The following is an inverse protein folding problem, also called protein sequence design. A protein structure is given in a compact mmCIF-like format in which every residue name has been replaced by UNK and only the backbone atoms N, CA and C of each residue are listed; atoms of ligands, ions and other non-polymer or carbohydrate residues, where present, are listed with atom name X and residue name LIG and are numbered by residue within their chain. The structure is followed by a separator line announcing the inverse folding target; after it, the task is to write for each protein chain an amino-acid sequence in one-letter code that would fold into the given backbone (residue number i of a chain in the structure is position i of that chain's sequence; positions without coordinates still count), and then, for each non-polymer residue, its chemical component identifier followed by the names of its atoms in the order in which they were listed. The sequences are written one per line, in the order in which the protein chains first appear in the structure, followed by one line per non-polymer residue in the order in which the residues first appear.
data_IF_219107960124
#
_entry.id   IF_219107960124
#
_cell.length_a   1.000
_cell.length_b   1.000
_cell.length_c   1.000
_cell.angle_alpha   90.00
_cell.angle_beta   90.00
_cell.angle_gamma   90.00
#
_symmetry.space_group_name_H-M   'P 1'
#
loop_
_entity.id
_entity.type
_entity.pdbx_description
1 polymer ?
#
# COMPACT_ATOMS: atom_id res chain seq x y z
N UNK A 1 -10.62 45.94 0.24
CA UNK A 1 -9.68 45.04 0.06
C UNK A 1 -9.89 43.84 0.57
N UNK A 2 -9.90 42.59 -0.08
CA UNK A 2 -10.92 41.52 0.45
C UNK A 2 -9.62 40.92 0.01
N UNK A 3 -8.87 40.48 1.34
CA UNK A 3 -7.31 39.50 1.82
C UNK A 3 -7.61 37.66 1.14
N UNK A 4 -7.31 37.50 0.19
CA UNK A 4 -7.70 36.05 -0.11
C UNK A 4 -6.91 35.06 0.70
N UNK A 5 -8.22 34.57 1.10
CA UNK A 5 -7.21 33.18 2.13
C UNK A 5 -7.37 32.24 1.08
N UNK A 6 -5.65 32.14 1.05
CA UNK A 6 -5.25 30.71 0.53
C UNK A 6 -5.93 29.70 1.82
N UNK A 7 -6.80 28.92 0.39
CA UNK A 7 -6.92 27.73 0.91
C UNK A 7 -6.12 26.49 1.06
N UNK A 8 -5.70 26.79 2.19
CA UNK A 8 -4.26 25.22 2.54
C UNK A 8 -4.43 23.88 2.51
N UNK A 9 -5.99 23.43 1.79
CA UNK A 9 -6.18 21.99 1.66
C UNK A 9 -6.71 21.73 0.95
N UNK A 10 -7.00 20.82 -0.10
CA UNK A 10 -7.62 20.63 -1.76
C UNK A 10 -9.13 20.56 -0.97
N UNK A 11 -9.73 21.25 -2.25
CA UNK A 11 -11.27 20.94 -2.21
C UNK A 11 -11.55 19.62 -2.95
N UNK A 12 -12.65 18.67 -1.92
CA UNK A 12 -12.97 17.46 -2.28
C UNK A 12 -13.18 16.92 -3.64
N UNK A 13 -13.29 18.04 -4.76
CA UNK A 13 -13.88 18.14 -5.83
C UNK A 13 -12.37 17.35 -6.82
N UNK A 14 -11.43 18.65 -6.23
CA UNK A 14 -9.94 18.47 -6.61
C UNK A 14 -9.56 17.02 -6.56
N UNK A 15 -9.60 16.16 -5.12
CA UNK A 15 -9.08 14.77 -4.63
C UNK A 15 -9.67 13.74 -5.61
N UNK A 16 -11.06 13.84 -6.00
CA UNK A 16 -11.94 12.74 -6.77
C UNK A 16 -11.86 12.99 -8.15
N UNK A 17 -11.33 14.48 -8.54
CA UNK A 17 -11.21 14.52 -10.39
C UNK A 17 -9.58 13.73 -10.46
N UNK A 18 -8.45 13.65 -9.18
CA UNK A 18 -7.18 13.08 -10.09
C UNK A 18 -7.33 11.27 -9.39
N UNK A 19 -8.09 10.83 -9.65
CA UNK A 19 -8.25 9.43 -10.04
C UNK A 19 -7.51 8.95 -10.64
N UNK A 20 -6.31 8.45 -10.85
CA UNK A 20 -5.33 8.01 -12.02
C UNK A 20 -5.86 6.54 -12.40
N UNK A 21 -6.83 6.70 -13.59
CA UNK A 21 -6.65 5.15 -14.17
C UNK A 21 -5.41 5.22 -15.02
N UNK A 22 -5.32 3.63 -14.74
CA UNK A 22 -3.82 3.09 -14.93
C UNK A 22 -4.03 2.16 -16.73
N UNK A 23 -3.53 2.56 -17.77
CA UNK A 23 -3.60 1.54 -18.36
C UNK A 23 -3.16 -0.05 -17.86
N UNK A 24 -3.42 -0.83 -18.93
CA UNK A 24 -2.86 -2.29 -18.57
C UNK A 24 -1.34 -2.30 -18.55
N UNK A 25 -0.89 -1.29 -19.44
CA UNK A 25 0.56 -1.24 -19.55
C UNK A 25 0.95 -0.64 -18.42
N UNK A 26 0.64 0.48 -17.74
CA UNK A 26 1.17 1.10 -16.97
C UNK A 26 0.95 0.16 -15.76
N UNK A 27 0.02 -0.54 -14.95
CA UNK A 27 -0.23 -0.78 -14.13
C UNK A 27 0.87 -2.42 -14.12
N UNK A 28 0.61 -3.16 -15.15
CA UNK A 28 2.22 -4.05 -15.42
C UNK A 28 3.31 -3.37 -14.90
N UNK A 29 3.96 -2.60 -15.27
CA UNK A 29 4.66 -2.04 -15.19
C UNK A 29 5.25 -1.73 -13.83
N UNK A 30 4.18 -0.93 -13.03
CA UNK A 30 4.02 -0.65 -11.51
C UNK A 30 4.31 -1.89 -10.83
N UNK A 31 3.41 -2.88 -11.11
CA UNK A 31 3.18 -4.25 -10.21
C UNK A 31 5.15 -4.66 -10.69
N UNK A 32 5.91 -4.39 -11.46
CA UNK A 32 7.41 -5.22 -11.95
C UNK A 32 7.85 -4.26 -10.66
N UNK A 33 7.55 -3.03 -10.73
CA UNK A 33 8.27 -2.31 -9.74
C UNK A 33 8.37 -2.74 -8.34
N UNK A 34 6.89 -2.80 -7.83
CA UNK A 34 6.64 -3.00 -6.60
C UNK A 34 7.35 -4.53 -6.41
N UNK A 35 6.79 -5.53 -6.77
CA UNK A 35 7.61 -7.20 -6.86
C UNK A 35 9.19 -6.56 -6.41
N UNK A 36 9.95 -5.79 -7.57
CA UNK A 36 11.30 -5.59 -7.47
C UNK A 36 11.39 -5.12 -5.74
N UNK A 37 11.04 -3.99 -5.71
CA UNK A 37 11.34 -3.02 -4.47
C UNK A 37 11.06 -4.16 -3.22
N UNK A 38 9.73 -4.61 -3.15
CA UNK A 38 9.67 -5.84 -1.52
C UNK A 38 10.78 -6.69 -1.81
N UNK A 39 11.67 -7.18 -2.87
CA UNK A 39 12.63 -8.09 -2.65
C UNK A 39 13.43 -7.47 -2.55
N UNK A 40 13.91 -6.28 -2.78
CA UNK A 40 15.16 -5.42 -2.36
C UNK A 40 15.25 -5.36 -0.94
N UNK A 41 13.89 -4.77 -0.33
CA UNK A 41 13.60 -4.22 0.93
C UNK A 41 13.41 -5.07 2.45
N UNK A 42 13.32 -6.88 1.47
CA UNK A 42 12.95 -7.99 2.28
C UNK A 42 11.98 -7.48 3.18
N UNK A 43 10.33 -6.46 2.40
CA UNK A 43 9.03 -6.54 2.49
C UNK A 43 8.42 -7.37 2.28
N UNK A 44 7.17 -7.49 2.97
CA UNK A 44 5.82 -8.12 2.56
C UNK A 44 4.69 -6.84 2.78
N UNK A 45 3.69 -6.88 1.73
CA UNK A 45 2.74 -6.20 1.87
C UNK A 45 2.00 -6.88 2.19
N UNK A 46 0.93 -6.02 3.52
CA UNK A 46 -0.40 -6.84 3.91
C UNK A 46 -1.31 -5.20 3.82
N UNK A 47 -2.62 -6.18 2.35
CA UNK A 47 -4.02 -5.20 2.09
C UNK A 47 -5.26 -5.48 2.70
N UNK A 48 -6.54 -4.08 2.85
CA UNK A 48 -7.44 -4.73 3.43
C UNK A 48 -8.17 -4.78 2.69
N UNK A 49 -9.47 -5.88 2.49
CA UNK A 49 -10.57 -6.43 1.43
C UNK A 49 -11.27 -5.01 0.44
N UNK A 50 -10.92 -3.83 1.36
CA UNK A 50 -11.59 -2.26 0.66
C UNK A 50 -10.46 -1.61 0.06
N UNK A 51 -9.37 -2.19 -0.40
CA UNK A 51 -8.31 -1.68 -1.39
C UNK A 51 -8.72 -2.54 -2.61
N UNK A 52 -7.98 -1.68 -3.85
CA UNK A 52 -8.36 -2.10 -5.24
C UNK A 52 -7.74 -3.53 -5.19
N UNK A 53 -8.49 -4.24 -6.45
CA UNK A 53 -8.26 -5.60 -6.87
C UNK A 53 -6.80 -5.82 -7.02
N UNK A 54 -6.24 -4.45 -7.86
CA UNK A 54 -4.71 -4.68 -7.94
C UNK A 54 -4.07 -5.05 -7.45
N UNK A 55 -3.93 -4.13 -5.76
CA UNK A 55 -3.10 -4.60 -4.70
C UNK A 55 -2.90 -5.59 -3.63
N UNK A 56 -4.69 -5.96 -4.19
CA UNK A 56 -4.69 -7.08 -3.34
C UNK A 56 -3.81 -8.45 -4.08
N UNK A 57 -3.87 -8.30 -5.18
CA UNK A 57 -3.02 -9.28 -6.38
C UNK A 57 -2.07 -8.85 -6.22
N UNK A 58 -0.95 -8.18 -6.01
CA UNK A 58 0.39 -7.79 -5.78
C UNK A 58 0.34 -8.50 -4.42
N UNK A 59 -0.34 -8.22 -3.56
CA UNK A 59 0.07 -8.83 -1.80
C UNK A 59 -0.36 -10.28 -2.06
N UNK A 60 -1.17 -10.81 -2.93
CA UNK A 60 -0.88 -12.45 -2.85
C UNK A 60 0.02 -13.04 -4.03
N UNK A 61 0.24 -12.33 -5.24
CA UNK A 61 1.28 -12.90 -5.85
C UNK A 61 2.86 -12.57 -4.74
N UNK A 62 3.22 -11.80 -4.16
CA UNK A 62 4.26 -11.47 -3.06
C UNK A 62 4.57 -12.32 -2.14
N UNK A 63 3.61 -13.34 -1.98
CA UNK A 63 3.39 -13.75 -0.42
C UNK A 63 3.11 -12.80 0.68
N UNK A 64 2.05 -12.06 0.41
CA UNK A 64 1.63 -10.67 1.66
C UNK A 64 0.60 -11.57 1.78
N UNK A 65 -0.08 -10.31 2.25
CA UNK A 65 -1.43 -11.13 2.87
C UNK A 65 -2.75 -10.05 2.71
N UNK A 66 -3.71 -10.28 2.75
CA UNK A 66 -5.12 -9.94 2.05
C UNK A 66 -6.33 -9.90 3.44
N UNK A 67 -6.61 -9.32 4.28
CA UNK A 67 -6.85 -9.37 5.71
C UNK A 67 -8.05 -8.71 5.85
N UNK A 68 -8.79 -9.23 7.17
CA UNK A 68 -9.40 -7.75 8.15
C UNK A 68 -8.31 -7.80 9.12
N UNK A 69 -8.92 -6.38 9.60
CA UNK A 69 -8.32 -5.90 10.86
C UNK A 69 -7.71 -6.77 12.01
N UNK A 70 -8.44 -7.69 12.09
CA UNK A 70 -8.04 -8.81 13.59
C UNK A 70 -6.92 -9.70 12.51
N UNK A 71 -7.50 -10.13 11.72
CA UNK A 71 -6.01 -11.05 10.74
C UNK A 71 -5.48 -10.52 10.63
N UNK A 72 -5.00 -9.11 10.15
CA UNK A 72 -4.07 -7.90 10.11
C UNK A 72 -2.77 -8.38 11.76
N UNK A 73 -3.53 -8.03 12.42
CA UNK A 73 -2.84 -8.02 13.79
C UNK A 73 -2.63 -8.98 14.14
N UNK A 74 -2.76 -10.32 14.22
CA UNK A 74 -2.28 -11.61 14.40
C UNK A 74 -1.39 -12.18 12.93
N UNK A 75 -1.55 -12.00 11.52
CA UNK A 75 -0.21 -11.69 10.93
C UNK A 75 1.25 -11.20 11.16
N UNK A 76 0.85 -9.59 11.64
CA UNK A 76 1.75 -9.10 12.40
C UNK A 76 2.52 -9.74 13.17
N UNK A 77 1.72 -10.29 14.69
CA UNK A 77 2.34 -10.50 15.52
C UNK A 77 3.11 -11.96 15.19
N UNK A 78 2.67 -12.80 14.22
CA UNK A 78 3.51 -13.77 13.62
C UNK A 78 4.54 -13.43 12.72
N UNK A 79 4.65 -12.65 12.24
CA UNK A 79 5.89 -12.14 11.26
C UNK A 79 6.70 -12.06 12.71
N UNK A 80 7.89 -13.01 12.80
CA UNK A 80 8.85 -12.11 13.73
C UNK A 80 9.67 -11.32 12.78
N UNK A 81 9.83 -10.01 13.52
CA UNK A 81 10.91 -9.07 13.05
C UNK A 81 12.10 -10.28 13.69
N UNK A 82 13.16 -9.70 12.74
CA UNK A 82 14.54 -10.80 13.47
C UNK A 82 15.40 -10.35 14.66
N UNK A 83 14.77 -9.17 15.41
CA UNK A 83 14.60 -8.66 16.54
C UNK A 83 14.77 -9.81 17.73
N UNK A 84 15.46 -11.55 17.36
CA UNK A 84 15.61 -12.53 18.63
C UNK A 84 16.69 -12.88 18.73
N UNK A 85 17.97 -12.52 17.57
CA UNK A 85 19.01 -13.12 18.29
C UNK A 85 20.36 -12.05 18.41
N UNK A 86 19.75 -11.51 18.65
CA UNK A 86 20.74 -10.33 19.37
C UNK A 86 20.27 -9.87 20.58
N UNK A 87 20.54 -11.09 21.58
CA UNK A 87 20.59 -10.90 23.27
C UNK A 87 21.53 -11.83 23.83
N UNK A 88 22.63 -11.46 23.91
CA UNK A 88 23.68 -11.28 24.72
C UNK A 88 23.90 -10.43 25.31
#
# INVERSE_FOLDING_TARGET
MSSVIKQEFPITKDVLGARTEYSQDEKREKKKIIKRLLKERDAKIVAHYYVHEDIQEIADETGGFVADSLEMARFGMKQRSLLSSLLV
#
